data_IF_427264633303
#
_entry.id   IF_427264633303
#
_cell.length_a   1.000
_cell.length_b   1.000
_cell.length_c   1.000
_cell.angle_alpha   90.00
_cell.angle_beta   90.00
_cell.angle_gamma   90.00
#
_symmetry.space_group_name_H-M   'P 1'
#
loop_
_entity.id
_entity.type
_entity.pdbx_description
1 polymer ?
#
# COMPACT_ATOMS: atom_id res chain seq x y z
N UNK A 1 -7.96 8.75 19.04
CA UNK A 1 -7.57 7.35 18.71
C UNK A 1 -6.17 6.73 19.18
N UNK A 2 -5.97 5.39 19.33
CA UNK A 2 -4.78 5.18 19.79
C UNK A 2 -3.67 5.03 19.11
N UNK A 3 -2.28 5.51 19.86
CA UNK A 3 -1.20 5.87 19.21
C UNK A 3 -0.41 4.85 18.56
N UNK A 4 -1.27 3.52 18.49
CA UNK A 4 -0.66 2.17 18.15
C UNK A 4 -0.96 1.79 17.07
N UNK A 5 -2.61 2.54 16.72
CA UNK A 5 -3.15 2.50 15.31
C UNK A 5 -2.34 3.16 14.33
N UNK A 6 -1.24 4.22 14.47
CA UNK A 6 -0.53 4.92 13.10
C UNK A 6 0.60 4.13 12.98
N UNK A 7 1.18 3.19 14.23
CA UNK A 7 2.08 2.86 14.19
C UNK A 7 2.33 1.73 13.29
N UNK A 8 0.66 1.09 13.36
CA UNK A 8 0.51 -0.05 12.24
C UNK A 8 0.32 0.13 10.86
N UNK A 9 -0.18 1.37 11.03
CA UNK A 9 -0.27 1.84 9.32
C UNK A 9 0.99 2.17 8.82
N UNK A 10 1.74 3.22 9.84
CA UNK A 10 3.02 3.07 8.90
C UNK A 10 3.85 1.99 8.62
N UNK A 11 4.04 0.99 9.51
CA UNK A 11 4.80 -0.15 9.42
C UNK A 11 4.15 -0.56 8.19
N UNK A 12 2.76 -0.75 7.88
CA UNK A 12 2.05 -1.14 6.84
C UNK A 12 2.51 -0.86 5.81
N UNK A 13 2.68 0.62 5.74
CA UNK A 13 3.22 1.69 4.64
C UNK A 13 4.38 1.28 3.79
N UNK A 14 5.51 1.29 5.27
CA UNK A 14 6.64 1.03 4.76
C UNK A 14 7.11 -0.33 4.04
N UNK A 15 6.04 -1.44 4.84
CA UNK A 15 6.31 -2.96 4.26
C UNK A 15 5.75 -2.64 2.04
N UNK A 16 4.77 -1.99 2.31
CA UNK A 16 4.00 -1.79 0.66
C UNK A 16 5.20 -1.41 -0.08
N UNK A 17 5.46 0.13 0.76
CA UNK A 17 6.97 1.25 0.11
C UNK A 17 7.89 -0.26 -0.54
N UNK A 18 8.32 -0.80 0.00
CA UNK A 18 9.59 -1.66 -0.01
C UNK A 18 9.21 -2.64 -1.21
N UNK A 19 8.24 -3.43 -1.07
CA UNK A 19 7.76 -4.13 -1.97
C UNK A 19 7.45 -3.82 -3.40
N UNK A 20 7.00 -2.78 -3.27
CA UNK A 20 6.53 -1.56 -4.92
C UNK A 20 7.81 -1.39 -5.05
N UNK A 21 8.67 -0.90 -4.48
CA UNK A 21 10.29 -0.99 -5.44
C UNK A 21 10.77 -2.37 -5.77
N UNK A 22 10.58 -3.73 -5.07
CA UNK A 22 10.86 -4.59 -5.15
C UNK A 22 10.34 -5.33 -6.48
N UNK A 23 9.22 -4.85 -6.77
CA UNK A 23 8.06 -5.22 -7.73
C UNK A 23 8.90 -4.57 -9.30
N UNK A 24 8.86 -3.02 -8.80
CA UNK A 24 9.78 -2.01 -9.83
C UNK A 24 10.60 -2.77 -10.50
N UNK A 25 11.67 -3.37 -9.82
CA UNK A 25 13.19 -4.30 -10.17
C UNK A 25 12.72 -5.29 -10.48
N UNK A 26 11.71 -6.20 -10.16
CA UNK A 26 11.70 -6.99 -10.98
C UNK A 26 10.92 -6.87 -12.45
N UNK A 27 10.13 -6.26 -12.66
CA UNK A 27 9.75 -5.42 -14.16
C UNK A 27 10.86 -5.42 -14.78
N UNK A 28 11.67 -3.96 -13.82
CA UNK A 28 13.17 -3.20 -15.20
C UNK A 28 14.26 -4.38 -15.24
N UNK A 29 14.15 -5.32 -14.68
CA UNK A 29 15.24 -6.48 -14.57
C UNK A 29 15.82 -6.84 -16.47
N UNK A 30 14.50 -7.35 -17.43
CA UNK A 30 14.25 -7.62 -18.41
C UNK A 30 13.85 -6.34 -19.70
N UNK A 31 13.92 -5.08 -18.87
CA UNK A 31 13.17 -4.30 -19.90
C UNK A 31 13.91 -3.56 -20.74
N UNK A 32 13.50 -3.32 -22.27
CA UNK A 32 13.82 -2.64 -23.05
C UNK A 32 13.95 -1.20 -23.33
N UNK A 33 12.80 -0.57 -22.76
CA UNK A 33 12.45 0.66 -22.80
C UNK A 33 11.78 1.19 -21.50
N UNK A 34 11.62 2.21 -21.04
CA UNK A 34 10.55 2.79 -19.73
C UNK A 34 9.58 2.15 -20.01
N UNK A 35 8.80 2.31 -20.99
CA UNK A 35 7.45 1.74 -21.35
C UNK A 35 7.02 0.47 -20.51
N UNK A 36 8.30 -0.62 -21.28
CA UNK A 36 7.96 -1.99 -20.73
C UNK A 36 7.97 -2.36 -19.51
N UNK A 37 8.71 -1.39 -18.75
CA UNK A 37 8.59 -1.42 -17.04
C UNK A 37 7.06 -1.23 -15.90
N UNK A 38 7.07 0.49 -17.31
CA UNK A 38 6.02 1.41 -16.59
C UNK A 38 5.21 0.27 -16.69
N UNK A 39 4.38 -0.29 -17.90
CA UNK A 39 2.79 -0.23 -18.45
C UNK A 39 2.56 -1.46 -17.08
N UNK A 40 3.36 -2.71 -17.16
CA UNK A 40 2.91 -3.85 -15.82
C UNK A 40 3.06 -3.14 -14.78
N UNK A 41 4.13 -2.22 -14.10
CA UNK A 41 4.58 -1.99 -13.24
C UNK A 41 3.13 -1.28 -12.82
N UNK A 42 2.55 0.05 -13.55
CA UNK A 42 1.25 0.48 -12.85
C UNK A 42 -0.24 -0.14 -12.98
N UNK A 43 0.20 -0.78 -13.63
CA UNK A 43 -1.09 -1.93 -14.04
C UNK A 43 -1.28 -2.79 -12.71
N UNK A 44 -0.39 -3.39 -12.37
CA UNK A 44 -0.24 -3.95 -11.08
C UNK A 44 -0.12 -3.42 -9.71
N UNK A 45 0.91 -2.17 -9.80
CA UNK A 45 0.84 -1.34 -8.38
C UNK A 45 -0.63 -0.34 -8.11
N UNK A 46 -1.37 0.17 -8.63
CA UNK A 46 -2.15 1.40 -8.89
C UNK A 46 -3.61 0.62 -8.16
N UNK A 47 -3.73 -0.71 -8.34
CA UNK A 47 -4.87 -1.64 -7.96
C UNK A 47 -4.51 -2.05 -6.54
N UNK A 48 -3.24 -2.37 -6.20
CA UNK A 48 -2.79 -2.88 -5.07
C UNK A 48 -2.76 -1.22 -3.99
N UNK A 49 -2.67 -0.42 -4.41
CA UNK A 49 -2.41 1.27 -3.65
C UNK A 49 -3.69 1.57 -3.39
N UNK A 50 -4.52 1.12 -4.41
CA UNK A 50 -6.33 1.70 -4.08
C UNK A 50 -6.71 0.85 -2.90
N UNK A 51 -6.15 -0.16 -2.78
CA UNK A 51 -6.63 -1.15 -1.45
C UNK A 51 -6.15 -0.91 -0.07
N UNK A 52 -5.17 -0.49 -0.48
CA UNK A 52 -4.21 -0.13 0.95
C UNK A 52 -5.21 0.90 1.34
N UNK A 53 -5.36 2.10 0.29
CA UNK A 53 -5.65 3.39 0.62
C UNK A 53 -7.02 3.69 1.49
N UNK A 54 -7.85 2.97 0.87
CA UNK A 54 -9.48 2.45 1.34
C UNK A 54 -9.35 1.79 2.47
N UNK A 55 -8.51 0.91 2.75
CA UNK A 55 -8.04 -0.03 4.21
C UNK A 55 -8.01 1.28 4.99
N UNK A 56 -6.94 1.75 4.94
CA UNK A 56 -6.56 2.49 5.85
C UNK A 56 -7.36 3.70 6.44
N UNK A 57 -8.63 4.64 5.25
CA UNK A 57 -9.20 4.79 5.70
C UNK A 57 -9.76 4.54 6.20
N UNK A 58 -10.87 2.90 6.16
CA UNK A 58 -11.30 2.76 6.94
C UNK A 58 -10.78 2.41 8.25
N UNK A 59 -9.75 1.87 8.53
CA UNK A 59 -8.96 1.83 10.05
C UNK A 59 -9.00 3.09 11.16
N UNK A 60 -8.79 4.34 9.96
CA UNK A 60 -8.71 5.58 10.82
C UNK A 60 -10.36 6.24 10.88
N UNK A 61 -11.16 5.91 10.01
CA UNK A 61 -12.47 6.04 10.19
C UNK A 61 -13.37 5.12 11.70
N UNK A 62 -12.69 4.68 11.42
CA UNK A 62 -13.40 2.92 12.42
C UNK A 62 -13.62 4.00 13.60
N UNK A 63 -14.82 4.18 14.11
CA UNK A 63 -15.54 4.38 15.43
C UNK A 63 -15.07 3.18 16.51
N UNK A 64 -14.74 3.21 17.32
CA UNK A 64 -14.15 2.10 18.41
C UNK A 64 -15.03 2.38 19.88
N UNK A 65 -16.50 1.44 19.09
CA UNK A 65 -17.31 0.83 19.61
C UNK A 65 -17.78 1.68 21.19
N UNK A 66 -18.77 2.56 21.61
CA UNK A 66 -19.69 2.37 22.23
C UNK A 66 -20.50 1.28 23.03
N UNK A 67 -19.16 0.39 23.33
CA UNK A 67 -19.63 -1.24 24.05
C UNK A 67 -19.43 -1.12 25.48
N UNK A 68 -20.20 -0.14 26.30
CA UNK A 68 -20.38 -0.49 27.36
C UNK A 68 -21.78 -0.95 27.84
N UNK A 69 -22.09 -2.44 28.18
CA UNK A 69 -23.32 -2.56 29.58
C UNK A 69 -22.95 -1.79 30.29
#
# INVERSE_FOLDING_TARGET
MPRWRWLWLAAGFAVLLYGTVLVFMAFDRDSHSASDTLRPFVITMAPVWAIAIAGAIAVVRWPGSHRTP
#
